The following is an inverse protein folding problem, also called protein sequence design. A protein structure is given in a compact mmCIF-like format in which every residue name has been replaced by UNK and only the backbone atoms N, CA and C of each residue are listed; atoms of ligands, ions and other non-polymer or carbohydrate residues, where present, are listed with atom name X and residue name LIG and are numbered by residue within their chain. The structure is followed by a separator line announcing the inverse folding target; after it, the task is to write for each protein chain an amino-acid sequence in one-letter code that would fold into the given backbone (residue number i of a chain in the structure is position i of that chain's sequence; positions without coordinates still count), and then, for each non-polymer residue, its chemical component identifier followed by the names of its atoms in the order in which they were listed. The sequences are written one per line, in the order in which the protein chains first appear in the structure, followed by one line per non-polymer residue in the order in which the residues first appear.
data_IF_990905102355
#
_entry.id   IF_990905102355
#
_cell.length_a   1.000
_cell.length_b   1.000
_cell.length_c   1.000
_cell.angle_alpha   90.00
_cell.angle_beta   90.00
_cell.angle_gamma   90.00
#
_symmetry.space_group_name_H-M   'P 1'
#
loop_
_entity.id
_entity.type
_entity.pdbx_description
1 polymer ?
#
# COMPACT_ATOMS: atom_id res chain seq x y z
N UNK A 1 -20.88 26.19 -7.02
CA UNK A 1 -20.07 25.06 -8.22
C UNK A 1 -20.48 23.45 -7.23
N UNK A 2 -21.33 22.69 -7.35
CA UNK A 2 -21.32 21.28 -6.69
C UNK A 2 -20.01 20.97 -6.34
N UNK A 3 -19.45 20.72 -5.17
CA UNK A 3 -18.34 20.75 -4.45
C UNK A 3 -17.33 19.70 -5.18
N UNK A 4 -18.28 18.43 -5.27
CA UNK A 4 -17.80 17.08 -5.71
C UNK A 4 -17.32 17.56 -7.60
N UNK A 5 -17.87 18.47 -8.48
CA UNK A 5 -17.47 18.67 -9.66
C UNK A 5 -16.32 19.96 -9.31
N UNK A 6 -16.12 20.65 -8.58
CA UNK A 6 -15.16 21.36 -8.46
C UNK A 6 -13.97 20.40 -8.15
N UNK A 7 -13.86 19.49 -7.31
CA UNK A 7 -12.87 18.30 -6.94
C UNK A 7 -12.67 17.63 -7.91
N UNK A 8 -13.38 17.36 -9.04
CA UNK A 8 -13.23 16.61 -10.05
C UNK A 8 -12.18 17.01 -11.09
N UNK A 9 -12.90 18.40 -11.76
CA UNK A 9 -12.04 19.52 -12.15
C UNK A 9 -10.59 19.71 -12.23
N UNK A 10 -10.22 20.16 -10.72
CA UNK A 10 -9.15 20.34 -10.27
C UNK A 10 -8.36 19.35 -10.30
N UNK A 11 -8.23 18.10 -9.94
CA UNK A 11 -7.82 16.96 -9.89
C UNK A 11 -7.59 16.24 -11.45
N UNK A 12 -8.24 16.77 -12.54
CA UNK A 12 -8.13 15.92 -13.28
C UNK A 12 -7.00 17.18 -14.19
N UNK A 13 -7.27 18.64 -13.98
CA UNK A 13 -6.26 19.48 -14.64
C UNK A 13 -4.63 19.37 -14.23
N UNK A 14 -4.87 18.89 -12.61
CA UNK A 14 -3.88 18.71 -12.32
C UNK A 14 -2.75 17.50 -12.54
N UNK A 15 -3.23 16.25 -12.70
CA UNK A 15 -3.03 14.88 -13.68
C UNK A 15 -2.89 15.53 -14.96
N UNK A 16 -3.35 15.85 -16.14
CA UNK A 16 -2.97 16.60 -17.35
C UNK A 16 -1.86 17.42 -17.30
N UNK A 17 -1.40 17.79 -15.87
CA UNK A 17 -0.04 18.72 -15.99
C UNK A 17 1.06 18.26 -15.33
N UNK A 18 1.10 16.79 -16.01
CA UNK A 18 1.64 15.23 -15.31
C UNK A 18 1.95 15.58 -13.61
N UNK A 19 1.31 16.24 -12.37
CA UNK A 19 1.84 16.41 -11.46
C UNK A 19 2.00 14.58 -10.54
N UNK A 20 2.54 14.54 -10.01
CA UNK A 20 2.30 12.82 -9.10
C UNK A 20 1.03 13.09 -8.59
N UNK A 21 0.64 12.12 -8.62
CA UNK A 21 -0.82 11.98 -8.37
C UNK A 21 -1.51 11.89 -6.58
N UNK A 22 -0.19 11.51 -5.53
CA UNK A 22 -0.50 12.13 -4.72
C UNK A 22 -0.83 13.38 -4.00
N UNK A 23 0.15 14.24 -4.82
CA UNK A 23 -0.19 15.97 -4.90
C UNK A 23 -1.39 16.12 -5.81
N UNK A 24 -1.39 15.55 -6.64
CA UNK A 24 -3.04 16.00 -7.68
C UNK A 24 -4.52 15.83 -6.78
N UNK A 25 -4.36 14.70 -5.96
CA UNK A 25 -5.24 14.45 -5.08
C UNK A 25 -5.61 15.16 -3.66
N UNK A 26 -3.85 15.86 -3.19
CA UNK A 26 -3.92 16.54 -1.77
C UNK A 26 -4.39 18.64 -2.57
N UNK A 27 -3.83 18.94 -3.86
CA UNK A 27 -4.21 20.23 -3.95
C UNK A 27 -5.62 20.17 -4.31
N UNK A 28 -6.73 19.17 -5.02
CA UNK A 28 -7.82 19.03 -5.51
C UNK A 28 -8.63 19.12 -3.86
N UNK A 29 -8.27 18.28 -3.28
CA UNK A 29 -8.83 18.27 -1.78
C UNK A 29 -8.97 19.70 -1.01
N UNK A 30 -7.59 20.03 -1.09
CA UNK A 30 -7.40 21.47 -0.45
C UNK A 30 -7.92 22.53 -1.11
N UNK A 31 -8.27 22.76 -2.22
CA UNK A 31 -8.69 23.87 -2.77
C UNK A 31 -10.66 23.62 -2.76
N UNK A 32 -11.15 22.45 -2.46
CA UNK A 32 -12.46 22.24 -2.60
C UNK A 32 -13.00 22.39 -1.06
N UNK A 33 -11.89 21.93 -0.26
CA UNK A 33 -12.43 21.97 1.43
C UNK A 33 -12.50 23.88 1.27
N UNK A 34 -11.60 24.34 0.94
CA UNK A 34 -11.23 26.06 1.24
C UNK A 34 -12.93 26.51 0.07
N UNK A 35 -13.46 26.16 -0.45
CA UNK A 35 -14.38 26.42 -1.36
C UNK A 35 -15.98 26.12 -0.16
N UNK A 36 -15.91 25.31 0.17
CA UNK A 36 -16.70 24.43 1.82
C UNK A 36 -16.52 25.40 2.61
N UNK A 37 -15.63 26.64 3.49
CA UNK A 37 -15.45 27.07 4.54
C UNK A 37 -15.42 25.95 5.49
N UNK A 38 -14.60 25.14 5.36
CA UNK A 38 -14.74 24.01 6.33
C UNK A 38 -13.15 24.39 7.23
N UNK A 39 -13.26 24.14 8.24
CA UNK A 39 -11.98 24.22 9.10
C UNK A 39 -10.81 23.60 8.57
N UNK A 40 -9.72 24.09 8.28
CA UNK A 40 -8.11 23.28 8.19
C UNK A 40 -7.41 22.43 8.93
N UNK A 41 -8.10 22.72 10.18
CA UNK A 41 -8.12 21.82 11.63
C UNK A 41 -8.81 20.51 11.22
N UNK A 42 -9.91 20.47 10.42
CA UNK A 42 -10.53 19.17 9.98
C UNK A 42 -10.42 18.31 9.45
N UNK A 43 -9.34 18.97 8.49
CA UNK A 43 -8.35 17.86 7.25
C UNK A 43 -7.45 17.69 8.08
N UNK A 44 -6.63 18.28 8.63
CA UNK A 44 -5.16 17.79 9.32
C UNK A 44 -6.02 16.93 10.45
N UNK A 45 -7.13 16.87 10.86
CA UNK A 45 -7.57 15.61 11.54
C UNK A 45 -7.62 14.55 11.60
N UNK A 46 -8.24 14.78 9.71
CA UNK A 46 -8.51 13.31 8.98
C UNK A 46 -7.63 12.84 8.80
N UNK A 47 -6.60 13.37 8.55
CA UNK A 47 -4.92 13.17 7.67
C UNK A 47 -4.37 12.02 9.13
N UNK A 48 -4.28 13.04 9.73
CA UNK A 48 -3.74 12.13 11.26
C UNK A 48 -4.51 10.52 11.43
N UNK A 49 -5.46 10.98 11.67
CA UNK A 49 -6.76 9.65 11.94
C UNK A 49 -6.31 8.84 10.80
N UNK A 50 -6.40 8.90 9.75
CA UNK A 50 -6.16 8.09 8.57
C UNK A 50 -4.58 7.97 9.08
N UNK A 51 -3.51 8.21 9.23
CA UNK A 51 -1.86 7.65 9.87
C UNK A 51 -2.09 6.98 10.87
N UNK A 52 -3.07 6.86 11.67
CA UNK A 52 -2.78 6.13 13.24
C UNK A 52 -4.42 5.10 12.74
N UNK A 53 -4.16 4.89 11.19
CA UNK A 53 -5.36 3.56 11.46
C UNK A 53 -4.90 2.31 11.94
N UNK A 54 -5.82 1.12 11.97
CA UNK A 54 -5.20 0.08 12.14
C UNK A 54 -4.50 -0.86 11.38
N UNK A 55 -5.09 -0.66 10.11
CA UNK A 55 -4.36 -1.26 8.32
C UNK A 55 -2.60 -0.67 8.43
N UNK A 56 -2.53 0.93 9.08
CA UNK A 56 -0.88 1.01 9.11
C UNK A 56 -0.31 -0.03 10.04
N UNK A 57 -0.97 -0.16 10.93
CA UNK A 57 -0.08 -1.23 11.88
C UNK A 57 0.31 -2.34 11.15
N UNK A 58 0.22 -3.02 10.00
CA UNK A 58 0.00 -3.71 9.12
C UNK A 58 1.70 -3.73 8.74
N UNK A 59 2.40 -2.85 8.20
CA UNK A 59 3.52 -2.61 8.00
C UNK A 59 4.62 -2.86 9.47
N UNK A 60 5.06 -2.59 9.97
CA UNK A 60 4.99 -3.05 11.26
C UNK A 60 4.86 -4.32 11.97
N UNK A 61 3.60 -4.68 12.15
CA UNK A 61 3.82 -6.51 12.02
C UNK A 61 4.08 -7.07 11.16
N UNK A 62 3.73 -6.85 9.81
CA UNK A 62 4.64 -7.73 8.46
C UNK A 62 6.62 -7.69 8.93
N UNK A 63 6.73 -6.42 8.83
CA UNK A 63 7.98 -6.71 9.14
C UNK A 63 8.79 -7.49 10.19
N UNK A 64 8.00 -7.31 11.36
CA UNK A 64 8.39 -8.34 12.69
C UNK A 64 8.12 -9.73 12.32
N UNK A 65 7.06 -10.08 11.32
CA UNK A 65 6.73 -11.25 11.17
C UNK A 65 7.96 -11.90 10.25
N UNK A 66 8.75 -11.05 9.49
CA UNK A 66 9.60 -11.41 8.31
C UNK A 66 10.76 -11.36 9.18
N UNK A 67 10.92 -11.07 9.90
CA UNK A 67 12.03 -10.90 10.90
C UNK A 67 12.36 -11.91 11.72
N UNK A 68 11.01 -12.25 12.50
CA UNK A 68 10.75 -13.62 13.49
C UNK A 68 10.91 -14.61 12.44
N UNK A 69 10.43 -14.94 10.96
CA UNK A 69 10.15 -15.93 10.27
C UNK A 69 11.82 -16.37 9.30
N UNK A 70 12.73 -15.02 9.65
CA UNK A 70 14.41 -15.72 8.94
C UNK A 70 14.93 -16.10 10.57
N UNK A 71 14.85 -15.26 11.43
CA UNK A 71 15.74 -15.66 12.34
C UNK A 71 14.93 -16.90 13.06
N UNK A 72 14.11 -17.65 12.75
CA UNK A 72 13.22 -18.55 13.76
C UNK A 72 13.48 -19.81 12.66
N UNK A 73 14.61 -19.37 11.36
CA UNK A 73 15.03 -20.61 10.07
C UNK A 73 13.12 -20.72 9.42
N UNK A 74 12.66 -20.64 9.42
CA UNK A 74 10.35 -20.68 8.95
C UNK A 74 11.25 -20.63 7.88
N UNK A 75 11.90 -19.28 7.26
CA UNK A 75 12.19 -19.07 5.94
C UNK A 75 12.54 -20.69 5.00
N UNK A 76 13.59 -20.85 5.44
CA UNK A 76 14.43 -22.06 5.12
C UNK A 76 13.69 -23.62 5.15
N UNK A 77 12.95 -23.50 6.10
CA UNK A 77 11.59 -24.99 5.70
C UNK A 77 10.62 -24.28 5.09
N UNK A 78 10.12 -23.10 4.63
CA UNK A 78 9.66 -23.22 3.73
C UNK A 78 10.32 -23.14 1.95
N UNK A 79 11.40 -22.83 1.99
CA UNK A 79 11.91 -22.90 0.68
C UNK A 79 12.04 -24.42 0.56
N UNK A 80 12.46 -25.73 1.65
CA UNK A 80 12.97 -26.50 1.27
C UNK A 80 11.38 -27.72 1.36
N UNK A 81 10.61 -27.06 1.60
CA UNK A 81 9.13 -27.73 1.59
C UNK A 81 8.90 -27.70 -0.05
N UNK A 82 9.06 -26.24 -0.52
CA UNK A 82 8.76 -25.92 -1.99
C UNK A 82 10.07 -26.79 -2.55
N UNK A 83 11.22 -26.68 -2.42
CA UNK A 83 11.70 -27.65 -3.38
C UNK A 83 11.72 -28.87 -3.33
N UNK A 84 10.77 -29.40 -2.52
CA UNK A 84 10.25 -31.22 -2.27
C UNK A 84 9.05 -31.37 -3.11
N UNK A 85 8.36 -30.10 -3.12
CA UNK A 85 7.37 -30.52 -3.81
C UNK A 85 7.13 -30.10 -5.13
N UNK A 86 8.11 -28.96 -5.70
CA UNK A 86 8.25 -29.09 -7.29
C UNK A 86 9.44 -28.72 -7.84
N UNK A 87 10.89 -28.70 -6.88
CA UNK A 87 11.79 -28.55 -7.37
C UNK A 87 12.28 -29.17 -8.66
N UNK A 88 11.74 -30.86 -8.78
CA UNK A 88 11.98 -32.07 -9.82
C UNK A 88 11.31 -31.58 -10.67
N UNK A 89 10.95 -30.55 -11.49
CA UNK A 89 9.80 -29.85 -12.64
C UNK A 89 11.34 -29.57 -13.18
N UNK A 90 11.23 -29.36 -14.60
CA UNK A 90 11.94 -28.42 -15.25
C UNK A 90 12.39 -27.45 -15.36
N UNK A 91 12.75 -26.32 -14.68
CA UNK A 91 13.03 -24.97 -14.48
C UNK A 91 12.35 -25.06 -13.01
N UNK A 92 12.78 -26.00 -12.45
CA UNK A 92 12.55 -26.42 -10.64
C UNK A 92 12.72 -25.39 -9.83
N UNK A 93 13.95 -23.90 -10.00
CA UNK A 93 13.94 -23.33 -9.31
C UNK A 93 13.01 -21.72 -9.35
N UNK A 94 12.55 -21.95 -10.69
CA UNK A 94 11.29 -20.65 -10.75
C UNK A 94 10.39 -20.84 -10.21
N UNK A 95 9.73 -22.36 -10.04
CA UNK A 95 8.49 -22.95 -9.78
C UNK A 95 8.48 -22.69 -8.17
N UNK A 96 9.98 -23.18 -7.34
CA UNK A 96 9.84 -23.10 -5.82
C UNK A 96 10.05 -21.38 -5.59
N UNK A 97 10.48 -20.63 -6.41
CA UNK A 97 10.38 -19.13 -6.25
C UNK A 97 8.84 -19.02 -6.48
N UNK A 98 8.24 -19.26 -7.09
CA UNK A 98 6.79 -19.09 -7.07
C UNK A 98 5.84 -19.52 -6.15
N UNK A 99 6.37 -20.78 -5.88
CA UNK A 99 5.52 -21.35 -4.46
C UNK A 99 5.73 -20.81 -2.97
N UNK A 100 7.34 -20.63 -3.45
CA UNK A 100 7.34 -19.45 -1.60
C UNK A 100 7.43 -18.51 -1.71
N UNK A 101 6.97 -17.77 -2.36
CA UNK A 101 6.19 -16.65 -2.74
C UNK A 101 4.82 -16.54 -2.20
N UNK A 102 3.76 -17.44 -2.89
CA UNK A 102 2.50 -17.80 -2.57
C UNK A 102 2.45 -18.24 -0.85
N UNK A 103 3.05 -19.05 -0.68
CA UNK A 103 3.18 -19.26 1.10
C UNK A 103 3.91 -18.29 2.08
N UNK A 104 4.81 -17.14 1.59
CA UNK A 104 4.82 -15.84 1.74
C UNK A 104 3.85 -14.75 1.90
N UNK A 105 2.85 -14.91 0.64
CA UNK A 105 1.88 -13.81 0.27
C UNK A 105 0.47 -14.12 1.28
N UNK A 106 0.61 -14.89 1.85
CA UNK A 106 -1.03 -15.56 2.99
C UNK A 106 -0.79 -14.68 4.39
#
# INVERSE_FOLDING_TARGET
MNSVLLLLLVFFVLVVLKIPLAFALFLSTLVTFSSLDMSFMSLVNRMLTSVQSFPMLAIPFFLMAGLLMSDGGVTERLVKLSDALVGHLPGGLAHVNVVVSMLFAG
#
